data_IF_085024519796
#
_entry.id   IF_085024519796
#
_cell.length_a   1.000
_cell.length_b   1.000
_cell.length_c   1.000
_cell.angle_alpha   90.00
_cell.angle_beta   90.00
_cell.angle_gamma   90.00
#
_symmetry.space_group_name_H-M   'P 1'
#
loop_
_entity.id
_entity.type
_entity.pdbx_description
1 polymer ?
#
# COMPACT_ATOMS: atom_id res chain seq x y z
N UNK A 1 -13.55 -24.63 0.43
CA UNK A 1 -13.24 -23.16 0.38
C UNK A 1 -12.04 -22.90 0.91
N UNK A 2 -11.95 -22.31 2.28
CA UNK A 2 -11.03 -21.93 3.19
C UNK A 2 -9.53 -23.52 2.70
N UNK A 3 -9.60 -24.40 2.58
CA UNK A 3 -8.76 -25.72 2.00
C UNK A 3 -7.85 -24.95 0.49
N UNK A 4 -8.66 -24.55 -0.22
CA UNK A 4 -8.45 -24.29 -1.82
C UNK A 4 -7.44 -22.77 -1.29
N UNK A 5 -7.81 -21.93 -0.86
CA UNK A 5 -7.37 -20.85 -0.36
C UNK A 5 -5.79 -20.82 0.38
N UNK A 6 -5.97 -21.69 1.30
CA UNK A 6 -4.70 -22.08 2.14
C UNK A 6 -4.10 -23.29 1.36
N UNK A 7 -4.10 -23.90 0.53
CA UNK A 7 -3.36 -24.88 -0.31
C UNK A 7 -2.56 -23.58 -1.59
N UNK A 8 -3.66 -22.78 -2.24
CA UNK A 8 -2.93 -21.77 -3.08
C UNK A 8 -1.77 -21.15 -2.44
N UNK A 9 -2.07 -20.25 -1.03
CA UNK A 9 -1.56 -19.79 -0.78
C UNK A 9 -0.15 -20.20 -0.08
N UNK A 10 -0.15 -21.82 -0.05
CA UNK A 10 1.15 -22.02 0.14
C UNK A 10 1.49 -22.21 -1.00
N UNK A 11 1.14 -22.66 -2.54
CA UNK A 11 2.09 -23.12 -3.24
C UNK A 11 2.21 -21.60 -4.12
N UNK A 12 2.12 -20.52 -3.70
CA UNK A 12 2.69 -19.16 -3.90
C UNK A 12 2.85 -18.32 -2.73
N UNK A 13 4.13 -18.31 -2.45
CA UNK A 13 4.73 -18.01 -0.69
C UNK A 13 4.98 -16.69 -0.50
N UNK A 14 5.30 -15.89 -2.28
CA UNK A 14 5.60 -14.84 -2.45
C UNK A 14 4.78 -13.47 -2.14
N UNK A 15 3.08 -14.16 -2.19
CA UNK A 15 2.13 -13.61 -1.63
C UNK A 15 2.09 -13.04 0.14
N UNK A 16 2.56 -13.59 0.60
CA UNK A 16 3.16 -13.60 2.43
C UNK A 16 4.46 -12.41 2.11
N UNK A 17 5.18 -12.84 1.45
CA UNK A 17 6.15 -11.68 1.86
C UNK A 17 5.63 -10.38 1.25
N UNK A 18 4.86 -10.33 0.37
CA UNK A 18 4.59 -8.80 -0.13
C UNK A 18 3.49 -8.55 1.08
N UNK A 19 2.84 -9.46 1.56
CA UNK A 19 2.24 -8.82 2.51
C UNK A 19 3.13 -7.94 3.79
N UNK A 20 3.99 -8.88 4.11
CA UNK A 20 5.01 -8.17 5.24
C UNK A 20 5.85 -7.02 4.81
N UNK A 21 6.06 -7.35 3.58
CA UNK A 21 6.27 -5.62 2.91
C UNK A 21 5.69 -4.88 2.79
N UNK A 22 4.69 -4.25 2.49
CA UNK A 22 3.23 -3.64 2.55
C UNK A 22 3.33 -3.00 4.04
N UNK A 23 3.75 -3.92 5.12
CA UNK A 23 3.50 -3.79 6.67
C UNK A 23 4.28 -2.90 6.76
N UNK A 24 5.64 -3.38 6.22
CA UNK A 24 7.26 -2.63 6.46
C UNK A 24 6.96 -1.12 6.12
N UNK A 25 6.42 -1.01 4.66
CA UNK A 25 6.00 0.00 4.10
C UNK A 25 5.38 1.28 4.65
N UNK A 26 3.96 0.42 5.26
CA UNK A 26 3.16 1.52 5.85
C UNK A 26 3.93 1.72 7.30
N UNK A 27 4.65 1.09 8.10
CA UNK A 27 5.26 1.35 8.99
C UNK A 27 5.98 2.36 8.89
N UNK A 28 6.97 2.63 8.11
CA UNK A 28 8.01 3.35 7.42
C UNK A 28 7.29 4.50 7.11
N UNK A 29 6.13 4.71 6.41
CA UNK A 29 5.43 5.85 5.87
C UNK A 29 4.38 6.51 7.11
N UNK A 30 4.09 5.92 8.44
CA UNK A 30 3.87 6.82 9.17
C UNK A 30 4.69 7.35 9.93
N UNK A 31 6.19 6.80 10.08
CA UNK A 31 7.21 7.34 10.69
C UNK A 31 7.55 8.65 10.35
N UNK A 32 7.38 8.52 8.37
CA UNK A 32 7.99 9.86 7.98
C UNK A 32 6.44 10.70 8.19
N UNK A 33 5.33 10.24 7.91
CA UNK A 33 4.41 11.32 8.45
C UNK A 33 4.33 12.24 9.46
N UNK A 34 4.79 11.69 10.69
CA UNK A 34 5.39 12.23 12.08
C UNK A 34 6.68 13.28 11.75
N UNK A 35 7.68 12.67 11.09
CA UNK A 35 8.80 13.69 11.12
C UNK A 35 8.12 15.28 10.26
N UNK A 36 7.19 15.08 8.89
CA UNK A 36 6.94 15.81 8.58
C UNK A 36 5.66 17.07 9.21
N UNK A 37 4.78 16.41 10.01
CA UNK A 37 4.04 17.17 10.93
C UNK A 37 4.65 17.79 11.91
N UNK A 38 6.12 17.15 12.41
CA UNK A 38 6.81 18.08 13.46
C UNK A 38 7.47 19.12 12.90
N UNK A 39 8.12 18.97 11.61
CA UNK A 39 8.95 20.29 11.07
C UNK A 39 7.80 20.89 10.16
N UNK A 40 6.44 21.02 10.23
CA UNK A 40 5.16 22.01 9.72
C UNK A 40 5.05 22.99 10.99
N UNK A 41 5.29 21.97 12.01
CA UNK A 41 4.72 23.02 13.74
C UNK A 41 6.18 23.89 14.03
N UNK A 42 7.22 23.40 13.87
CA UNK A 42 8.30 24.18 13.88
C UNK A 42 8.26 25.17 12.50
N UNK A 43 7.92 24.87 11.35
CA UNK A 43 8.18 26.31 10.82
C UNK A 43 7.31 27.48 10.51
N UNK A 44 6.07 26.36 11.13
CA UNK A 44 4.75 27.85 11.06
C UNK A 44 4.22 28.39 12.13
N UNK A 45 4.43 27.78 13.34
CA UNK A 45 4.28 27.58 14.71
C UNK A 45 4.77 29.15 15.54
N UNK A 46 3.75 30.48 15.79
CA UNK A 46 4.11 31.46 15.99
C UNK A 46 4.66 31.33 17.92
N UNK A 47 5.56 30.76 18.30
CA UNK A 47 6.49 30.95 19.78
C UNK A 47 6.27 31.92 20.55
N UNK A 48 6.11 33.15 19.52
CA UNK A 48 6.29 34.48 20.18
C UNK A 48 4.44 34.73 20.89
N UNK A 49 3.75 35.15 20.14
CA UNK A 49 2.74 35.16 20.03
C UNK A 49 1.66 33.74 20.54
N UNK A 50 2.51 32.66 21.06
CA UNK A 50 1.48 31.63 21.01
C UNK A 50 0.37 30.96 20.19
N UNK A 51 0.29 31.41 18.56
CA UNK A 51 -0.97 31.53 18.05
C UNK A 51 -0.26 30.50 16.89
N UNK A 52 -1.08 29.66 16.37
CA UNK A 52 -1.93 28.58 15.08
C UNK A 52 -1.91 29.65 14.23
N UNK A 53 -1.39 29.99 13.43
CA UNK A 53 -1.67 30.71 11.89
C UNK A 53 -2.35 29.93 11.01
N UNK A 54 -3.54 30.39 10.55
CA UNK A 54 -4.63 29.92 9.11
C UNK A 54 -3.99 29.03 8.42
N UNK A 55 -2.62 29.38 8.15
CA UNK A 55 -1.68 28.42 6.97
C UNK A 55 -0.99 27.03 7.94
N UNK A 56 -0.80 27.17 8.98
CA UNK A 56 -0.48 26.06 9.34
C UNK A 56 -1.56 25.06 9.84
N UNK A 57 -3.18 25.23 10.10
CA UNK A 57 -4.11 24.56 10.20
C UNK A 57 -4.21 24.28 8.89
N UNK A 58 -4.53 24.80 7.28
CA UNK A 58 -4.21 24.51 6.22
C UNK A 58 -3.69 23.58 5.68
N UNK A 59 -2.36 23.44 6.03
CA UNK A 59 -1.13 22.91 5.62
C UNK A 59 -1.12 21.33 6.23
N UNK A 60 -2.02 21.50 7.49
CA UNK A 60 -1.97 20.03 8.18
C UNK A 60 -3.05 19.17 8.00
N UNK A 61 -4.05 19.66 7.98
CA UNK A 61 -5.06 19.32 7.36
C UNK A 61 -5.17 18.33 5.56
N UNK A 62 -4.72 19.43 4.99
CA UNK A 62 -3.72 18.66 3.63
C UNK A 62 -2.78 17.69 4.04
N UNK A 63 -1.94 17.30 4.73
CA UNK A 63 -1.18 16.51 4.95
C UNK A 63 -1.81 15.10 5.52
N UNK A 64 -2.85 15.36 6.03
CA UNK A 64 -3.76 14.08 6.80
C UNK A 64 -4.30 13.59 5.78
N UNK A 65 -5.30 14.46 4.63
CA UNK A 65 -5.84 13.79 3.46
C UNK A 65 -4.58 13.16 2.84
N UNK A 66 -3.60 14.05 2.58
CA UNK A 66 -2.21 13.09 1.84
C UNK A 66 -2.30 11.66 2.33
N UNK A 67 -1.34 11.51 3.50
CA UNK A 67 -1.54 10.60 4.19
C UNK A 67 -2.78 9.31 4.53
N UNK A 68 -4.12 9.79 4.20
CA UNK A 68 -5.11 8.75 3.75
C UNK A 68 -5.09 8.45 2.37
N UNK A 69 -5.02 9.01 1.67
CA UNK A 69 -4.92 8.66 0.25
C UNK A 69 -3.45 7.60 0.06
N UNK A 70 -2.40 8.40 0.48
CA UNK A 70 -1.01 7.29 0.04
C UNK A 70 -1.31 6.16 0.88
N UNK A 71 -1.72 5.96 1.96
CA UNK A 71 -2.35 4.79 2.81
C UNK A 71 -3.21 3.67 2.32
N UNK A 72 -4.25 4.36 1.38
CA UNK A 72 -5.16 3.58 0.84
C UNK A 72 -4.37 3.07 -0.27
N UNK A 73 -4.19 3.79 -0.90
CA UNK A 73 -3.34 3.33 -2.12
C UNK A 73 -2.57 2.02 -2.39
N UNK A 74 -1.25 2.20 -0.99
CA UNK A 74 -0.82 0.94 -1.11
C UNK A 74 -1.52 0.01 0.31
N UNK A 75 -2.28 0.31 0.54
CA UNK A 75 -3.20 -1.22 1.07
C UNK A 75 -4.01 -1.88 -0.27
N UNK A 76 -4.45 -0.84 -1.02
CA UNK A 76 -4.93 -1.48 -2.44
C UNK A 76 -3.92 -2.26 -3.17
N UNK A 77 -2.69 -1.56 -3.04
CA UNK A 77 -1.44 -2.17 -4.20
C UNK A 77 -1.07 -3.51 -3.79
N UNK A 78 -1.00 -3.85 -2.33
CA UNK A 78 -1.60 -5.24 -2.01
C UNK A 78 -2.56 -6.19 -1.90
N UNK A 79 -3.50 -5.89 -1.67
CA UNK A 79 -4.77 -6.62 -1.65
C UNK A 79 -4.77 -6.52 -3.35
N UNK A 80 -5.10 -5.97 -4.37
CA UNK A 80 -4.81 -5.81 -5.87
C UNK A 80 -3.75 -6.99 -6.15
N UNK A 81 -2.61 -6.75 -5.99
CA UNK A 81 -1.48 -8.10 -6.31
C UNK A 81 -2.01 -9.37 -5.93
N UNK A 82 -2.68 -9.65 -4.68
CA UNK A 82 -2.56 -10.81 -4.08
C UNK A 82 -4.21 -11.20 -5.17
N UNK A 83 -5.41 -10.71 -5.31
CA UNK A 83 -6.27 -11.22 -5.94
C UNK A 83 -5.62 -11.44 -7.48
N UNK A 84 -4.94 -10.43 -7.94
CA UNK A 84 -3.95 -10.92 -9.35
C UNK A 84 -3.74 -12.26 -9.59
N UNK A 85 -3.14 -13.03 -8.12
CA UNK A 85 -2.17 -14.47 -8.53
C UNK A 85 -3.41 -15.60 -8.17
N UNK A 86 -4.47 -14.66 -7.26
CA UNK A 86 -5.65 -16.25 -7.34
C UNK A 86 -6.16 -16.22 -8.89
N UNK A 87 -6.39 -14.60 -9.44
CA UNK A 87 -7.14 -15.02 -10.89
C UNK A 87 -6.38 -15.76 -11.26
N UNK A 88 -5.16 -15.41 -11.39
CA UNK A 88 -3.94 -16.07 -12.52
C UNK A 88 -4.23 -17.82 -12.45
N UNK A 89 -3.90 -17.73 -11.01
CA UNK A 89 -4.46 -19.19 -10.80
C UNK A 89 -5.84 -19.84 -11.47
N UNK A 90 -6.67 -19.32 -11.30
CA UNK A 90 -8.30 -19.63 -11.52
C UNK A 90 -8.05 -19.97 -13.25
N UNK A 91 -7.71 -18.89 -13.82
CA UNK A 91 -7.43 -18.57 -15.45
C UNK A 91 -6.67 -19.90 -16.35
N UNK A 92 -5.40 -19.94 -15.23
CA UNK A 92 -4.41 -20.47 -15.78
C UNK A 92 -4.04 -21.69 -15.87
N UNK A 93 -4.59 -22.27 -14.43
CA UNK A 93 -4.44 -23.51 -14.04
C UNK A 93 -4.77 -24.78 -14.66
N UNK A 94 -4.52 -25.43 -15.33
CA UNK A 94 -5.01 -26.08 -16.74
C UNK A 94 -5.22 -25.58 -17.87
N UNK A 95 -5.02 -24.55 -18.09
CA UNK A 95 -4.74 -24.34 -19.62
C UNK A 95 -3.95 -24.19 -20.39
N UNK A 96 -4.36 -24.49 -22.08
CA UNK A 96 -2.83 -24.69 -22.88
C UNK A 96 -1.88 -23.43 -22.79
N UNK A 97 -2.21 -22.29 -22.71
CA UNK A 97 -1.00 -21.61 -22.07
C UNK A 97 -0.55 -21.40 -21.21
N UNK A 98 -0.84 -22.38 -19.94
CA UNK A 98 0.03 -22.46 -18.39
C UNK A 98 0.41 -21.91 -18.00
N UNK A 99 1.34 -21.92 -16.75
CA UNK A 99 1.02 -20.92 -15.35
C UNK A 99 2.37 -20.16 -16.11
N UNK A 100 2.02 -18.82 -15.20
CA UNK A 100 3.13 -17.62 -15.49
C UNK A 100 4.26 -18.17 -14.68
N UNK A 101 5.46 -17.54 -15.30
CA UNK A 101 6.97 -17.68 -14.20
C UNK A 101 6.98 -17.14 -13.15
N UNK A 102 5.94 -16.19 -12.74
CA UNK A 102 5.78 -15.45 -11.18
C UNK A 102 4.82 -14.41 -11.28
N UNK A 103 3.50 -15.18 -10.95
CA UNK A 103 2.38 -14.37 -11.04
C UNK A 103 2.41 -13.45 -10.06
N UNK A 104 2.98 -13.46 -8.93
CA UNK A 104 3.22 -12.31 -8.24
C UNK A 104 3.50 -11.23 -8.74
N UNK A 105 4.65 -11.17 -9.48
CA UNK A 105 5.54 -9.98 -9.82
C UNK A 105 4.47 -9.13 -11.23
N UNK A 106 4.10 -10.19 -11.66
CA UNK A 106 3.36 -9.86 -13.19
C UNK A 106 2.03 -9.51 -12.46
N UNK A 107 1.44 -9.54 -11.57
CA UNK A 107 0.14 -9.05 -10.65
C UNK A 107 0.64 -7.67 -10.04
N UNK A 108 1.92 -7.42 -9.68
CA UNK A 108 2.21 -6.29 -8.67
C UNK A 108 2.43 -5.30 -9.76
N UNK A 109 3.24 -5.89 -10.96
CA UNK A 109 3.26 -4.80 -12.02
C UNK A 109 2.37 -3.85 -12.41
N UNK A 110 1.15 -4.59 -12.41
CA UNK A 110 -0.46 -4.12 -12.93
C UNK A 110 -0.87 -3.58 -11.82
N UNK A 111 -1.20 -4.24 -10.94
CA UNK A 111 -1.42 -3.17 -9.71
C UNK A 111 -0.66 -1.93 -9.52
N UNK A 112 0.79 -1.74 -9.96
CA UNK A 112 1.20 -0.26 -10.10
C UNK A 112 1.27 0.53 -11.08
N UNK A 113 1.08 -0.11 -12.02
CA UNK A 113 1.04 0.70 -13.78
C UNK A 113 -0.73 0.81 -14.14
N UNK A 114 -1.74 -0.30 -13.69
CA UNK A 114 -2.72 -0.25 -15.03
C UNK A 114 -4.02 0.50 -13.92
N UNK A 115 -3.80 0.19 -12.33
CA UNK A 115 -5.29 0.12 -11.65
C UNK A 115 -4.60 0.93 -10.56
N UNK A 116 -2.90 1.09 -9.71
CA UNK A 116 -2.56 1.56 -8.68
C UNK A 116 -3.79 1.39 -7.59
N UNK A 117 -3.67 0.51 -7.57
CA UNK A 117 -5.04 -0.38 -6.43
C UNK A 117 -6.12 -0.69 -7.56
#
# INVERSE_FOLDING_TARGET
>A
MLQTVTAISKEYPATFALSFLGLFLQIAYSVYFMTVIAGIYDLFYDTTTNTAPAKLTVVIVFCFFSFYWTSQVMANIVHTTICGVFATYYFMKGSPQGMTKSPTIESLKRSCTTSIG
#
